data_IF_500430084669
#
_entry.id   IF_500430084669
#
_cell.length_a   1.000
_cell.length_b   1.000
_cell.length_c   1.000
_cell.angle_alpha   90.00
_cell.angle_beta   90.00
_cell.angle_gamma   90.00
#
_symmetry.space_group_name_H-M   'P 1'
#
loop_
_entity.id
_entity.type
_entity.pdbx_description
1 polymer ?
#
# COMPACT_ATOMS: atom_id res chain seq x y z
N UNK A 1 2.03 1.03 -1.42
CA UNK A 1 1.36 1.28 0.28
C UNK A 1 2.97 1.23 1.28
N UNK A 2 3.91 0.34 1.31
CA UNK A 2 5.06 0.83 1.58
C UNK A 2 5.92 2.00 1.74
N UNK A 3 6.01 2.95 0.33
CA UNK A 3 6.31 4.19 0.50
C UNK A 3 5.38 4.89 2.22
N UNK A 4 4.01 5.08 1.81
CA UNK A 4 3.31 5.83 2.65
C UNK A 4 3.30 4.98 4.32
N UNK A 5 3.49 4.05 4.07
CA UNK A 5 3.86 3.76 5.88
C UNK A 5 5.34 4.21 6.45
N UNK A 6 6.62 4.39 5.32
CA UNK A 6 7.62 4.62 5.77
C UNK A 6 7.87 6.02 6.13
N UNK A 7 6.84 6.85 5.32
CA UNK A 7 6.71 8.38 5.83
C UNK A 7 5.97 8.56 7.09
N UNK A 8 5.12 7.47 6.94
CA UNK A 8 4.05 7.80 8.62
C UNK A 8 4.67 7.35 9.74
N UNK A 9 5.28 6.41 9.64
CA UNK A 9 6.98 5.82 10.91
C UNK A 9 7.76 7.00 10.78
N UNK A 10 7.99 7.76 9.90
CA UNK A 10 9.06 9.01 9.95
C UNK A 10 8.20 9.87 11.01
N UNK A 11 7.07 10.03 10.24
CA UNK A 11 6.61 11.20 11.06
C UNK A 11 5.74 11.18 12.17
N UNK A 12 5.76 9.95 13.07
CA UNK A 12 5.22 10.14 14.26
C UNK A 12 6.39 9.07 15.35
N UNK A 13 7.77 9.53 14.52
CA UNK A 13 8.92 9.47 15.43
C UNK A 13 9.28 10.52 16.04
N UNK A 14 10.49 9.95 17.48
CA UNK A 14 10.52 11.22 18.37
C UNK A 14 11.30 12.43 17.83
N UNK A 15 11.91 11.88 16.67
CA UNK A 15 12.86 12.78 16.07
C UNK A 15 12.32 14.25 15.21
N UNK A 16 11.11 13.68 14.87
CA UNK A 16 10.38 14.54 13.97
C UNK A 16 9.39 15.24 14.45
N UNK A 17 8.15 14.40 14.93
CA UNK A 17 7.17 14.30 15.81
C UNK A 17 6.15 15.22 14.88
N UNK A 18 5.60 15.04 13.53
CA UNK A 18 4.91 15.85 12.84
C UNK A 18 3.71 14.91 12.75
N UNK A 19 2.52 15.75 13.36
CA UNK A 19 1.48 14.94 13.59
C UNK A 19 0.29 15.34 12.54
N UNK A 20 0.79 16.65 11.85
CA UNK A 20 0.21 17.23 10.93
C UNK A 20 0.66 16.30 9.45
N UNK A 21 1.77 15.69 9.12
CA UNK A 21 1.97 14.74 8.24
C UNK A 21 1.30 13.17 8.92
N UNK A 22 1.65 12.76 10.19
CA UNK A 22 1.20 11.85 10.37
C UNK A 22 -0.88 11.78 10.31
N UNK A 23 -1.46 12.23 10.58
CA UNK A 23 -3.20 12.15 10.12
C UNK A 23 -3.17 11.95 8.15
N UNK A 24 -2.64 13.04 7.50
CA UNK A 24 -2.33 13.13 6.27
C UNK A 24 -2.35 11.51 5.91
N UNK A 25 -1.02 10.70 6.24
CA UNK A 25 -0.37 9.24 5.82
C UNK A 25 -1.81 8.49 6.59
N UNK A 26 -2.49 8.55 7.62
CA UNK A 26 -3.43 7.87 7.90
C UNK A 26 -4.60 8.12 7.27
N UNK A 27 -5.28 9.13 7.05
CA UNK A 27 -6.00 9.09 5.49
C UNK A 27 -5.61 8.85 4.09
N UNK A 28 -4.20 8.90 4.06
CA UNK A 28 -3.80 8.18 2.74
C UNK A 28 -3.98 6.35 2.54
N UNK A 29 -3.55 6.05 3.33
CA UNK A 29 -3.40 4.75 4.01
C UNK A 29 -5.14 3.81 3.60
N UNK A 30 -6.02 4.77 4.86
CA UNK A 30 -7.69 4.56 4.53
C UNK A 30 -8.10 4.57 3.29
N UNK A 31 -7.54 5.48 2.27
CA UNK A 31 -7.96 5.81 1.13
C UNK A 31 -7.45 4.21 -0.04
N UNK A 32 -5.84 3.86 0.14
CA UNK A 32 -5.47 2.92 -0.28
C UNK A 32 -6.04 1.62 0.17
N UNK A 33 -6.51 1.32 1.42
CA UNK A 33 -6.81 0.06 2.07
C UNK A 33 -8.29 -0.26 1.22
N UNK A 34 -8.98 0.97 1.13
CA UNK A 34 -10.69 0.69 0.82
C UNK A 34 -10.83 0.78 -0.76
N UNK A 35 -9.81 1.13 -1.57
CA UNK A 35 -9.63 0.73 -3.00
C UNK A 35 -9.16 -0.98 -3.17
N UNK A 36 -8.07 -0.92 -2.39
CA UNK A 36 -7.79 -2.26 -2.55
C UNK A 36 -8.96 -3.50 -1.98
N UNK A 37 -9.35 -3.17 -0.75
CA UNK A 37 -11.03 -4.14 -1.01
C UNK A 37 -11.54 -4.15 -2.13
N UNK A 38 -12.21 -3.07 -2.97
CA UNK A 38 -12.64 -3.11 -3.81
C UNK A 38 -12.61 -3.13 -4.86
N UNK A 39 -10.59 -3.40 -5.18
CA UNK A 39 -10.00 -3.68 -6.33
C UNK A 39 -9.35 -4.61 -6.19
N UNK A 40 -9.19 -6.02 -5.42
CA UNK A 40 -8.37 -6.68 -5.26
C UNK A 40 -6.91 -7.23 -6.20
N UNK A 41 -5.83 -6.87 -6.02
CA UNK A 41 -5.22 -7.33 -6.81
C UNK A 41 -4.61 -8.55 -7.25
N UNK A 42 -5.25 -9.38 -7.95
CA UNK A 42 -5.01 -10.77 -8.65
C UNK A 42 -4.18 -10.80 -9.03
N UNK A 43 -2.95 -12.14 -8.65
CA UNK A 43 -1.86 -12.25 -9.91
C UNK A 43 -2.01 -12.54 -10.72
N UNK A 44 -1.14 -11.76 -11.70
CA UNK A 44 -1.33 -11.89 -13.21
C UNK A 44 -0.52 -13.82 -13.49
N UNK A 45 -1.12 -14.21 -13.20
CA UNK A 45 -0.30 -15.32 -14.12
C UNK A 45 -1.17 -15.48 -15.24
N UNK A 46 0.36 -15.72 -15.61
CA UNK A 46 0.22 -16.02 -17.66
C UNK A 46 0.13 -17.60 -18.11
N UNK A 47 -0.80 -18.00 -19.00
CA UNK A 47 -0.73 -19.20 -19.18
C UNK A 47 -0.24 -19.44 -20.42
N UNK A 48 0.81 -20.36 -20.47
CA UNK A 48 1.56 -20.72 -22.18
C UNK A 48 -0.16 -21.64 -22.71
N UNK A 49 0.31 -21.94 -24.04
CA UNK A 49 -0.80 -22.41 -25.15
C UNK A 49 -1.34 -23.40 -24.83
N UNK A 50 -0.05 -24.47 -23.84
CA UNK A 50 -0.38 -25.68 -22.84
C UNK A 50 -1.36 -25.62 -21.65
N UNK A 51 -1.83 -24.22 -21.34
CA UNK A 51 -2.13 -23.98 -19.93
C UNK A 51 -1.38 -24.19 -18.63
N UNK A 52 -0.26 -24.26 -18.73
CA UNK A 52 1.00 -23.98 -18.01
C UNK A 52 1.08 -22.69 -17.11
N UNK A 53 1.18 -22.69 -16.21
CA UNK A 53 1.06 -21.38 -15.53
C UNK A 53 2.90 -20.67 -15.91
N UNK A 54 2.45 -19.84 -16.65
CA UNK A 54 3.82 -19.20 -16.41
C UNK A 54 4.18 -17.65 -15.37
N UNK A 55 4.86 -18.22 -13.86
CA UNK A 55 4.87 -17.05 -12.84
C UNK A 55 5.58 -16.01 -13.67
#
# INVERSE_FOLDING_TARGET
>A
MRQVLDIGVRALSSGVNDPTTAIHVIGQCSTILRDLVKNPIYPQVKHDENGRLLV
#
